data_IF_062292537981
#
_entry.id   IF_062292537981
#
_cell.length_a   1.000
_cell.length_b   1.000
_cell.length_c   1.000
_cell.angle_alpha   90.00
_cell.angle_beta   90.00
_cell.angle_gamma   90.00
#
_symmetry.space_group_name_H-M   'P 1'
#
loop_
_entity.id
_entity.type
_entity.pdbx_description
1 polymer ?
#
# COMPACT_ATOMS: atom_id res chain seq x y z
N UNK A 1 17.75 11.11 -14.25
CA UNK A 1 16.92 9.90 -14.57
C UNK A 1 15.62 10.63 -14.87
N UNK A 2 15.08 11.81 -14.24
CA UNK A 2 14.14 12.65 -15.15
C UNK A 2 14.19 13.24 -16.48
N UNK A 3 15.59 13.55 -16.55
CA UNK A 3 16.13 14.04 -18.09
C UNK A 3 16.23 13.09 -19.43
N UNK A 4 15.39 11.71 -18.98
CA UNK A 4 15.87 10.94 -20.03
C UNK A 4 14.23 10.96 -21.10
N UNK A 5 14.31 10.65 -22.34
CA UNK A 5 13.11 10.69 -22.95
C UNK A 5 11.84 10.48 -22.43
N UNK A 6 11.65 9.22 -22.11
CA UNK A 6 10.33 8.47 -21.81
C UNK A 6 9.93 8.95 -20.57
N UNK A 7 10.79 9.74 -19.21
CA UNK A 7 10.79 10.37 -18.17
C UNK A 7 10.66 11.54 -18.35
N UNK A 8 10.93 12.34 -19.21
CA UNK A 8 10.89 13.71 -19.73
C UNK A 8 9.01 13.84 -19.92
N UNK A 9 9.05 12.94 -20.91
CA UNK A 9 7.06 13.20 -21.66
C UNK A 9 6.66 13.39 -20.30
N UNK A 10 6.40 12.15 -19.42
CA UNK A 10 5.88 12.17 -17.88
C UNK A 10 5.72 13.55 -17.02
N UNK A 11 7.20 13.91 -16.72
CA UNK A 11 7.36 15.23 -16.16
C UNK A 11 6.80 16.01 -16.95
N UNK A 12 7.21 16.25 -18.46
CA UNK A 12 6.28 17.38 -19.23
C UNK A 12 4.68 17.15 -18.99
N UNK A 13 4.28 15.96 -18.62
CA UNK A 13 2.34 15.57 -18.78
C UNK A 13 2.01 15.79 -17.32
N UNK A 14 2.71 16.38 -16.38
CA UNK A 14 2.18 16.89 -14.89
C UNK A 14 2.49 17.82 -14.77
N UNK A 15 3.09 18.88 -16.01
CA UNK A 15 2.58 20.12 -16.14
C UNK A 15 1.08 21.24 -17.09
N UNK A 16 0.70 21.56 -15.96
CA UNK A 16 -0.74 21.32 -16.73
C UNK A 16 -0.47 22.34 -17.86
N UNK A 17 -1.02 22.36 -19.07
CA UNK A 17 -1.10 23.73 -19.96
C UNK A 17 -1.64 25.31 -19.76
N UNK A 18 -2.63 24.77 -18.48
CA UNK A 18 -2.88 25.87 -18.13
C UNK A 18 -2.30 26.88 -16.80
N UNK A 19 -0.79 26.38 -16.31
CA UNK A 19 -0.47 26.58 -15.13
C UNK A 19 -1.18 27.06 -13.94
N UNK A 20 -2.02 26.24 -14.08
CA UNK A 20 -3.10 25.77 -12.54
C UNK A 20 -2.17 25.29 -11.83
N UNK A 21 -2.15 24.90 -10.21
CA UNK A 21 -1.71 24.31 -9.57
C UNK A 21 -2.15 22.96 -9.27
N UNK A 22 -1.14 22.08 -9.09
CA UNK A 22 -1.84 20.70 -9.23
C UNK A 22 -2.48 20.39 -7.52
N UNK A 23 -3.25 21.16 -6.83
CA UNK A 23 -3.68 21.12 -5.71
C UNK A 23 -2.33 21.76 -4.82
N UNK A 24 -1.55 22.61 -5.26
CA UNK A 24 -0.92 23.59 -4.40
C UNK A 24 0.69 22.77 -4.44
N UNK A 25 0.56 21.81 -5.56
CA UNK A 25 2.36 21.22 -5.39
C UNK A 25 2.57 21.84 -6.20
N UNK A 26 4.03 21.94 -6.24
CA UNK A 26 4.91 22.21 -7.50
C UNK A 26 5.23 20.96 -8.25
N UNK A 27 5.40 21.35 -9.58
CA UNK A 27 5.61 20.28 -10.77
C UNK A 27 6.82 19.51 -10.50
N UNK A 28 6.88 18.33 -10.48
CA UNK A 28 7.90 18.31 -10.89
C UNK A 28 8.85 18.09 -12.15
N UNK A 29 10.34 18.94 -12.20
CA UNK A 29 11.38 19.47 -13.33
C UNK A 29 12.25 18.78 -13.45
N UNK A 30 13.34 18.41 -14.42
CA UNK A 30 14.43 17.34 -14.74
C UNK A 30 15.24 18.28 -13.98
N UNK A 31 15.19 19.34 -13.07
CA UNK A 31 16.10 19.82 -12.15
C UNK A 31 15.34 20.26 -11.31
N UNK A 32 14.77 19.26 -10.60
CA UNK A 32 14.07 19.18 -9.54
C UNK A 32 15.38 18.91 -7.97
N UNK A 33 15.42 19.34 -7.21
CA UNK A 33 16.38 19.30 -5.56
C UNK A 33 15.90 18.14 -5.14
N UNK A 34 16.32 17.26 -4.38
CA UNK A 34 16.47 16.36 -3.99
C UNK A 34 15.21 16.40 -2.31
N UNK A 35 15.45 17.90 -1.64
CA UNK A 35 14.63 18.42 -1.05
C UNK A 35 13.11 18.88 -1.74
N UNK A 36 13.27 18.88 -3.14
CA UNK A 36 11.47 19.27 -3.70
C UNK A 36 11.04 17.98 -4.05
N UNK A 37 11.93 16.80 -4.16
CA UNK A 37 11.45 15.57 -4.13
C UNK A 37 11.06 15.22 -3.27
N UNK A 38 12.11 15.22 -1.95
CA UNK A 38 11.36 14.80 -0.35
C UNK A 38 9.86 15.59 -0.46
N UNK A 39 9.40 16.61 -0.20
CA UNK A 39 8.39 17.58 -0.34
C UNK A 39 7.66 17.16 -0.81
N UNK A 40 7.42 16.72 -2.18
CA UNK A 40 6.83 16.44 -3.34
C UNK A 40 6.07 14.85 -2.20
N UNK A 41 6.65 13.66 -2.03
CA UNK A 41 6.56 12.41 -1.91
C UNK A 41 6.10 12.77 -0.04
N UNK A 42 6.35 13.98 0.41
CA UNK A 42 5.19 13.93 2.18
C UNK A 42 4.44 14.77 1.61
N UNK A 43 3.94 14.94 0.90
CA UNK A 43 2.60 15.90 0.68
C UNK A 43 1.73 14.84 -0.25
N UNK A 44 2.18 13.67 -1.51
CA UNK A 44 1.66 13.41 -2.03
C UNK A 44 1.33 11.76 -1.59
N UNK A 45 2.51 11.29 -1.21
CA UNK A 45 3.07 9.74 -0.91
C UNK A 45 1.96 9.02 -0.55
N UNK A 46 1.05 8.24 -0.71
CA UNK A 46 0.09 6.91 -0.26
C UNK A 46 0.65 5.67 -0.58
N UNK A 47 -0.17 4.84 0.02
CA UNK A 47 0.43 3.31 0.69
C UNK A 47 -0.35 2.45 -0.79
N UNK A 48 -1.19 3.28 -1.66
CA UNK A 48 -1.83 2.66 -2.65
C UNK A 48 -2.60 1.72 -2.33
N UNK A 49 -3.78 2.15 -1.31
CA UNK A 49 -4.61 1.10 -0.74
C UNK A 49 -4.20 -0.44 -0.28
N UNK A 50 -2.82 -0.67 -0.26
CA UNK A 50 -2.13 -2.04 0.04
C UNK A 50 -1.38 -1.68 1.65
N UNK A 51 -2.49 -0.93 2.61
CA UNK A 51 -2.11 -1.49 4.11
C UNK A 51 -2.56 -2.60 4.26
N UNK A 52 -1.42 -2.97 5.26
CA UNK A 52 -1.37 -4.33 5.86
C UNK A 52 -0.65 -4.35 7.23
N UNK A 53 -0.90 -5.48 7.95
CA UNK A 53 0.22 -5.91 9.03
C UNK A 53 -0.07 -6.06 10.27
N UNK A 54 -0.93 -4.70 11.14
CA UNK A 54 -1.53 -4.47 11.74
C UNK A 54 -2.03 -4.96 13.04
N UNK A 55 -2.31 -6.25 12.29
CA UNK A 55 -3.03 -7.78 13.14
C UNK A 55 -2.02 -8.54 12.84
N UNK A 56 -0.79 -8.98 12.66
CA UNK A 56 0.09 -9.72 12.34
C UNK A 56 0.26 -11.22 12.73
N UNK A 57 0.50 -12.03 11.70
CA UNK A 57 0.31 -13.02 12.48
C UNK A 57 1.85 -13.30 12.61
N UNK A 58 1.24 -14.67 14.14
CA UNK A 58 2.65 -14.75 15.47
C UNK A 58 2.52 -14.14 15.94
N UNK A 59 2.45 -12.74 15.91
CA UNK A 59 2.27 -11.50 17.23
C UNK A 59 0.72 -11.09 18.09
N UNK A 60 -0.38 -10.99 16.87
CA UNK A 60 -1.63 -10.89 17.28
C UNK A 60 -2.80 -11.99 17.28
N UNK A 61 -2.53 -12.48 15.87
CA UNK A 61 -3.49 -13.46 15.29
C UNK A 61 -2.48 -14.79 15.39
N UNK A 62 -2.65 -15.86 15.76
CA UNK A 62 -1.81 -17.53 15.17
C UNK A 62 -2.11 -17.42 13.28
N UNK A 63 -2.00 -18.71 13.32
CA UNK A 63 -1.99 -19.46 11.75
C UNK A 63 -3.60 -19.70 11.39
N UNK A 64 -4.29 -19.95 11.85
CA UNK A 64 -5.79 -19.94 11.59
C UNK A 64 -6.40 -18.18 11.52
N UNK A 65 -5.62 -17.81 11.87
CA UNK A 65 -6.48 -16.31 12.29
C UNK A 65 -7.38 -15.90 13.65
N UNK A 66 -6.87 -16.89 14.51
CA UNK A 66 -7.52 -16.46 15.78
C UNK A 66 -6.53 -15.28 16.70
N UNK A 67 -7.20 -14.55 17.01
CA UNK A 67 -6.56 -14.05 18.44
C UNK A 67 -6.07 -14.22 19.34
N UNK A 68 -5.03 -13.86 19.64
CA UNK A 68 -3.93 -14.79 20.57
C UNK A 68 -4.72 -13.68 22.01
N UNK A 69 -4.60 -14.63 23.03
CA UNK A 69 -5.75 -14.13 23.91
C UNK A 69 -6.89 -14.04 24.29
N UNK A 70 -7.55 -14.11 23.06
CA UNK A 70 -9.14 -13.56 22.92
C UNK A 70 -10.21 -14.98 22.64
N UNK A 71 -10.74 -15.60 23.05
CA UNK A 71 -11.78 -16.49 22.75
C UNK A 71 -13.13 -16.24 21.30
N UNK A 72 -13.02 -16.61 20.56
CA UNK A 72 -14.13 -16.59 19.41
C UNK A 72 -13.72 -15.83 18.49
N UNK A 73 -12.59 -15.10 18.15
CA UNK A 73 -12.17 -13.90 17.95
C UNK A 73 -11.05 -14.25 16.48
N UNK A 74 -11.56 -13.73 15.43
CA UNK A 74 -10.73 -13.83 14.00
C UNK A 74 -10.35 -12.41 13.53
N UNK A 75 -9.65 -12.79 13.24
CA UNK A 75 -9.09 -11.39 11.70
C UNK A 75 -8.74 -12.26 10.40
N UNK A 76 -9.82 -11.66 9.14
CA UNK A 76 -9.28 -12.33 8.13
C UNK A 76 -9.03 -11.44 6.91
N UNK A 77 -8.24 -10.44 6.96
CA UNK A 77 -7.75 -9.35 5.52
C UNK A 77 -6.54 -9.26 6.06
N UNK A 78 -5.91 -8.09 5.37
CA UNK A 78 -4.57 -7.75 5.00
C UNK A 78 -3.88 -7.35 6.13
N UNK A 79 -4.30 -6.94 7.35
CA UNK A 79 -4.15 -7.15 8.59
C UNK A 79 -2.95 -8.02 9.19
N UNK A 80 -3.46 -9.03 8.72
CA UNK A 80 -2.70 -10.77 9.94
C UNK A 80 -1.41 -10.99 8.67
N UNK A 81 -1.26 -10.39 7.43
CA UNK A 81 0.21 -10.23 6.86
C UNK A 81 1.22 -9.96 7.69
N UNK A 82 2.19 -11.16 8.00
CA UNK A 82 3.66 -10.10 9.19
C UNK A 82 4.24 -9.52 8.36
N UNK A 83 4.08 -9.30 6.87
CA UNK A 83 5.38 -8.28 6.10
C UNK A 83 4.26 -8.06 5.07
N UNK A 84 4.79 -7.02 4.40
CA UNK A 84 3.82 -5.55 3.72
C UNK A 84 4.44 -7.18 2.03
N UNK A 85 3.52 -7.36 1.32
CA UNK A 85 3.90 -7.45 -0.19
C UNK A 85 4.35 -6.87 -1.13
N UNK A 86 5.55 -7.19 -1.85
CA UNK A 86 5.84 -6.12 -3.40
C UNK A 86 4.98 -6.04 -3.99
N UNK A 87 3.93 -6.26 -4.33
CA UNK A 87 3.22 -5.75 -5.07
C UNK A 87 1.37 -6.08 -4.76
N UNK A 88 0.54 -6.45 -6.16
CA UNK A 88 -0.76 -6.49 -5.79
C UNK A 88 -1.47 -7.44 -5.05
N UNK A 89 -1.62 -7.11 -3.46
CA UNK A 89 -1.53 -8.15 -2.83
C UNK A 89 -3.20 -9.23 -2.88
N UNK A 90 -4.01 -8.96 -3.96
CA UNK A 90 -5.48 -9.11 -4.43
C UNK A 90 -5.16 -10.63 -4.47
N UNK A 91 -4.62 -11.31 -4.91
CA UNK A 91 -4.66 -12.61 -5.37
C UNK A 91 -4.05 -14.03 -3.85
N UNK A 92 -2.90 -13.22 -3.57
CA UNK A 92 -2.71 -13.58 -1.55
C UNK A 92 -4.20 -13.57 -0.94
N UNK A 93 -4.98 -12.60 -0.73
CA UNK A 93 -5.35 -12.15 0.15
C UNK A 93 -6.65 -12.74 -0.22
N UNK A 94 -7.29 -13.32 -1.23
CA UNK A 94 -8.51 -14.42 -1.90
C UNK A 94 -7.88 -15.74 -1.41
N UNK A 95 -6.74 -15.80 -1.46
CA UNK A 95 -6.36 -17.38 -1.05
C UNK A 95 -6.73 -17.43 0.29
N UNK A 96 -5.63 -16.46 1.04
CA UNK A 96 -6.01 -16.39 2.63
C UNK A 96 -7.23 -16.40 2.97
N UNK A 97 -8.19 -15.69 2.15
CA UNK A 97 -9.26 -15.66 2.73
C UNK A 97 -10.04 -17.30 2.38
N UNK A 98 -10.42 -18.30 1.46
CA UNK A 98 -10.59 -19.53 0.83
C UNK A 98 -9.86 -20.25 2.21
N UNK A 99 -8.82 -20.10 2.51
CA UNK A 99 -8.13 -20.72 3.74
C UNK A 99 -8.65 -20.48 4.93
N UNK A 100 -8.66 -19.28 5.14
CA UNK A 100 -9.49 -18.95 6.71
C UNK A 100 -10.79 -19.21 6.79
N UNK A 101 -11.29 -19.66 5.82
CA UNK A 101 -13.06 -19.67 5.41
C UNK A 101 -13.11 -21.12 5.79
N UNK A 102 -12.18 -22.11 5.05
CA UNK A 102 -12.36 -23.24 5.93
C UNK A 102 -11.79 -23.98 7.37
N UNK A 103 -11.10 -22.93 7.86
CA UNK A 103 -11.27 -23.34 9.30
C UNK A 103 -12.25 -22.57 9.95
N UNK A 104 -12.99 -21.76 9.79
CA UNK A 104 -14.11 -21.15 10.33
C UNK A 104 -14.69 -22.00 10.31
N UNK A 105 -15.45 -22.92 8.96
CA UNK A 105 -15.80 -24.09 8.71
C UNK A 105 -16.00 -24.98 9.80
N UNK A 106 -14.59 -25.20 10.20
CA UNK A 106 -13.94 -26.95 10.15
C UNK A 106 -14.82 -26.30 12.38
N UNK A 107 -14.17 -25.06 12.22
CA UNK A 107 -14.69 -25.50 14.20
C UNK A 107 -16.00 -25.00 14.58
N UNK A 108 -17.08 -24.78 13.22
CA UNK A 108 -18.62 -24.47 13.78
C UNK A 108 -19.19 -25.79 13.72
#
# INVERSE_FOLDING_TARGET
MLATGPMKAIVDSESPPSGEDLDGLTPLTADVTDEGIEERIRCTGMQHHHSGGTAAMGKVVDGEGKVLGVRRLRVADASILPIPLSGHPQATLYTMGEQLSSFIIKDA
#
